data_IF_780239605868
#
_entry.id   IF_780239605868
#
_cell.length_a   1.000
_cell.length_b   1.000
_cell.length_c   1.000
_cell.angle_alpha   90.00
_cell.angle_beta   90.00
_cell.angle_gamma   90.00
#
_symmetry.space_group_name_H-M   'P 1'
#
loop_
_entity.id
_entity.type
_entity.pdbx_description
1 polymer ?
#
# COMPACT_ATOMS: atom_id res chain seq x y z
N UNK A 1 -29.70 28.82 30.07
CA UNK A 1 -29.55 27.28 29.91
C UNK A 1 -28.80 26.78 28.40
N UNK A 2 -29.65 27.70 27.58
CA UNK A 2 -29.39 26.84 25.80
C UNK A 2 -27.64 27.24 25.92
N UNK A 3 -26.93 28.66 25.83
CA UNK A 3 -25.93 29.12 25.41
C UNK A 3 -24.44 27.75 26.32
N UNK A 4 -24.94 27.57 27.44
CA UNK A 4 -23.81 26.36 27.98
C UNK A 4 -24.11 24.96 27.24
N UNK A 5 -25.47 24.64 26.79
CA UNK A 5 -25.91 23.39 26.16
C UNK A 5 -24.96 23.62 24.68
N UNK A 6 -25.27 24.94 23.99
CA UNK A 6 -23.99 25.38 23.19
C UNK A 6 -23.01 25.16 22.90
N UNK A 7 -22.31 25.32 23.53
CA UNK A 7 -20.81 25.61 24.05
C UNK A 7 -20.56 24.60 24.41
N UNK A 8 -21.25 23.44 25.24
CA UNK A 8 -21.19 21.63 25.10
C UNK A 8 -20.92 21.33 24.06
N UNK A 9 -21.86 21.61 22.95
CA UNK A 9 -22.02 20.69 21.96
C UNK A 9 -21.01 21.13 20.90
N UNK A 10 -20.40 22.32 20.66
CA UNK A 10 -18.98 22.92 20.07
C UNK A 10 -17.75 22.21 20.55
N UNK A 11 -17.99 22.28 22.05
CA UNK A 11 -16.97 20.68 22.46
C UNK A 11 -16.57 20.10 22.26
N UNK A 12 -17.84 19.32 22.32
CA UNK A 12 -18.30 17.57 22.10
C UNK A 12 -17.41 17.51 20.41
N UNK A 13 -17.81 18.12 19.38
CA UNK A 13 -17.66 17.89 17.92
C UNK A 13 -16.13 18.46 17.79
N UNK A 14 -15.50 19.29 18.51
CA UNK A 14 -13.78 19.89 18.56
C UNK A 14 -13.01 18.70 19.42
N UNK A 15 -13.83 17.81 20.19
CA UNK A 15 -12.37 16.90 20.66
C UNK A 15 -12.98 15.13 20.10
N UNK A 16 -13.43 15.32 19.20
CA UNK A 16 -13.52 14.30 18.57
C UNK A 16 -12.58 14.36 16.81
N UNK A 17 -10.96 13.88 16.82
CA UNK A 17 -10.36 13.65 15.56
C UNK A 17 -10.66 12.92 15.08
N UNK A 18 -11.54 13.16 13.52
CA UNK A 18 -11.48 11.87 12.78
C UNK A 18 -10.30 11.80 12.58
N UNK A 19 -10.24 10.26 12.96
CA UNK A 19 -9.05 9.26 12.80
C UNK A 19 -9.18 8.97 11.30
N UNK A 20 -8.19 9.55 10.38
CA UNK A 20 -8.22 9.22 9.03
C UNK A 20 -6.92 8.24 8.50
N UNK A 21 -8.12 6.85 8.61
CA UNK A 21 -7.35 5.48 8.37
C UNK A 21 -7.46 5.32 7.34
N UNK A 22 -5.29 5.62 6.47
CA UNK A 22 -4.63 4.97 5.62
C UNK A 22 -4.80 3.58 5.68
N UNK A 23 -5.42 2.82 4.58
CA UNK A 23 -5.25 1.37 4.70
C UNK A 23 -4.07 1.53 4.05
N UNK A 24 -2.88 0.72 5.05
CA UNK A 24 -1.60 0.31 4.44
C UNK A 24 -1.41 -1.48 4.58
N UNK A 25 -0.89 -1.69 3.69
CA UNK A 25 -0.88 -3.71 3.45
C UNK A 25 0.81 -3.67 3.83
N UNK A 26 0.96 -4.45 4.82
CA UNK A 26 2.79 -4.83 5.30
C UNK A 26 2.46 -6.09 5.01
N UNK A 27 3.78 -6.28 4.53
CA UNK A 27 4.03 -7.88 4.70
C UNK A 27 5.42 -8.11 3.25
N UNK A 28 5.97 -9.25 3.68
CA UNK A 28 7.20 -9.51 2.84
C UNK A 28 6.77 -10.02 1.12
N UNK A 29 7.73 -9.47 0.61
CA UNK A 29 8.26 -9.74 -1.35
C UNK A 29 8.40 -10.93 -1.13
N UNK A 30 7.25 -12.22 -1.87
CA UNK A 30 7.67 -13.40 -2.03
C UNK A 30 7.83 -13.92 -3.33
N UNK A 31 7.78 -13.08 -4.52
CA UNK A 31 7.36 -13.06 -5.88
C UNK A 31 7.86 -11.87 -6.54
N UNK A 32 8.25 -11.70 -7.45
CA UNK A 32 8.45 -10.48 -8.74
C UNK A 32 7.92 -11.12 -10.00
N UNK A 33 6.57 -10.30 -10.52
CA UNK A 33 6.17 -11.00 -11.77
C UNK A 33 7.10 -10.44 -12.82
N UNK A 34 7.58 -9.07 -13.07
CA UNK A 34 7.94 -8.11 -13.88
C UNK A 34 8.59 -7.37 -13.16
N UNK A 35 8.39 -6.10 -14.30
CA UNK A 35 9.52 -4.68 -13.59
C UNK A 35 8.28 -3.86 -13.17
N UNK A 36 7.03 -3.94 -12.75
CA UNK A 36 6.26 -3.13 -12.03
C UNK A 36 5.37 -4.24 -11.27
N UNK A 37 5.23 -5.11 -11.00
CA UNK A 37 4.34 -6.58 -10.36
C UNK A 37 4.75 -7.46 -9.57
N UNK A 38 4.32 -7.39 -7.99
CA UNK A 38 5.18 -8.06 -6.84
C UNK A 38 3.61 -8.43 -6.31
N UNK A 39 4.66 -9.76 -5.57
CA UNK A 39 3.64 -10.44 -4.49
C UNK A 39 4.28 -10.29 -3.13
N UNK A 40 3.24 -9.74 -2.61
CA UNK A 40 3.71 -9.68 -1.25
C UNK A 40 2.52 -10.51 -0.02
N UNK A 41 3.24 -11.49 0.78
CA UNK A 41 3.19 -12.45 1.82
C UNK A 41 2.79 -11.40 3.39
N UNK A 42 1.12 -10.98 3.49
CA UNK A 42 1.08 -10.96 4.85
C UNK A 42 1.20 -11.47 5.75
N UNK A 43 1.49 -11.24 7.37
CA UNK A 43 1.28 -11.99 8.42
C UNK A 43 0.51 -12.55 8.63
N UNK A 44 -0.85 -12.54 7.86
CA UNK A 44 -1.59 -13.97 7.97
C UNK A 44 -0.85 -14.95 7.00
N UNK A 45 -0.28 -14.84 6.16
CA UNK A 45 0.42 -15.68 5.14
C UNK A 45 -0.57 -15.70 3.91
N UNK A 46 -1.58 -14.05 3.73
CA UNK A 46 -2.20 -14.36 2.23
C UNK A 46 -1.42 -13.47 1.70
N UNK A 47 -1.44 -14.00 0.04
CA UNK A 47 -0.55 -12.98 -0.96
C UNK A 47 -1.63 -11.99 -1.74
N UNK A 48 -1.14 -11.00 -1.74
CA UNK A 48 -1.38 -9.72 -2.61
C UNK A 48 -0.52 -10.10 -3.83
N UNK A 49 -1.13 -9.90 -4.85
CA UNK A 49 -0.60 -9.08 -6.36
C UNK A 49 -0.78 -7.50 -6.56
N UNK A 50 0.14 -7.11 -6.76
CA UNK A 50 0.10 -5.44 -6.31
C UNK A 50 1.23 -5.05 -7.66
N UNK A 51 0.03 -4.33 -8.34
CA UNK A 51 1.13 -3.44 -9.38
C UNK A 51 1.31 -1.99 -8.88
N UNK A 52 2.72 -2.13 -9.20
CA UNK A 52 3.10 -0.56 -9.23
C UNK A 52 2.35 0.79 -9.93
N UNK A 53 1.57 1.93 -8.88
CA UNK A 53 0.70 2.96 -9.66
C UNK A 53 1.64 3.85 -10.54
N UNK A 54 1.58 4.14 -11.85
CA UNK A 54 1.81 4.73 -12.86
C UNK A 54 3.49 4.28 -13.40
N UNK A 55 3.68 2.93 -13.25
CA UNK A 55 4.92 2.32 -14.17
C UNK A 55 3.99 1.78 -14.98
N UNK A 56 4.53 1.26 -15.65
CA UNK A 56 4.28 0.24 -16.66
C UNK A 56 5.63 -0.39 -17.38
N UNK A 57 6.09 -1.73 -17.24
CA UNK A 57 7.02 -2.63 -17.23
C UNK A 57 7.26 -3.05 -18.86
N UNK A 58 8.05 -3.51 -19.22
CA UNK A 58 8.15 -5.00 -20.01
C UNK A 58 7.42 -5.96 -19.59
N UNK A 59 6.63 -6.98 -20.08
CA UNK A 59 6.23 -8.17 -20.02
C UNK A 59 7.46 -9.11 -19.83
N UNK A 60 7.44 -10.04 -19.65
CA UNK A 60 8.30 -10.90 -19.46
C UNK A 60 8.68 -11.32 -20.69
N UNK A 61 7.84 -11.39 -21.93
CA UNK A 61 7.98 -12.00 -23.26
C UNK A 61 7.94 -10.59 -24.04
N UNK A 62 8.46 -9.92 -23.56
CA UNK A 62 9.03 -8.49 -23.97
C UNK A 62 10.28 -7.88 -24.40
N UNK A 63 11.18 -7.03 -25.11
CA UNK A 63 12.08 -6.90 -25.20
C UNK A 63 12.46 -6.37 -24.25
N UNK A 64 13.50 -6.63 -22.92
CA UNK A 64 13.97 -6.17 -22.21
C UNK A 64 12.93 -6.24 -20.99
N UNK A 65 12.01 -7.41 -20.41
CA UNK A 65 11.45 -7.64 -19.63
C UNK A 65 12.21 -8.27 -18.73
N UNK A 66 13.06 -9.55 -18.61
CA UNK A 66 14.06 -10.30 -17.99
C UNK A 66 15.01 -8.92 -17.25
N UNK A 67 15.25 -7.68 -18.39
CA UNK A 67 16.39 -6.89 -17.58
C UNK A 67 15.63 -5.99 -16.21
N UNK A 68 13.95 -5.87 -16.73
CA UNK A 68 13.12 -4.58 -15.97
C UNK A 68 12.85 -5.44 -14.54
N UNK A 69 12.40 -6.99 -15.09
CA UNK A 69 12.39 -7.75 -13.57
C UNK A 69 13.00 -7.63 -13.08
N UNK A 70 14.41 -8.47 -12.96
CA UNK A 70 15.62 -8.17 -12.16
C UNK A 70 16.31 -7.00 -11.47
N UNK A 71 15.69 -6.02 -12.38
CA UNK A 71 16.15 -4.67 -11.76
C UNK A 71 15.10 -4.05 -10.39
N UNK A 72 13.88 -4.91 -10.77
CA UNK A 72 13.05 -4.67 -9.44
C UNK A 72 13.36 -5.85 -8.27
N UNK A 73 13.29 -7.09 -9.02
CA UNK A 73 14.34 -8.24 -7.97
C UNK A 73 14.77 -8.03 -7.08
N UNK A 74 16.11 -7.26 -7.81
CA UNK A 74 17.20 -6.58 -6.93
C UNK A 74 17.26 -5.72 -5.97
N UNK A 75 15.94 -4.75 -6.01
CA UNK A 75 15.86 -3.90 -4.60
C UNK A 75 14.69 -4.53 -3.68
N UNK A 76 13.65 -5.40 -3.69
CA UNK A 76 12.81 -5.65 -2.91
C UNK A 76 12.79 -7.58 -2.84
N UNK A 77 13.21 -8.37 -3.33
CA UNK A 77 13.36 -9.53 -3.18
C UNK A 77 13.64 -10.27 -1.59
N UNK A 78 12.33 -10.94 -0.97
CA UNK A 78 12.64 -11.29 0.43
C UNK A 78 12.05 -10.35 1.18
N UNK A 79 11.98 -8.66 0.98
CA UNK A 79 12.03 -7.52 1.99
C UNK A 79 11.14 -7.18 2.10
N UNK A 80 10.62 -7.05 3.68
CA UNK A 80 9.56 -6.08 4.57
C UNK A 80 8.76 -4.83 3.44
N UNK A 81 8.25 -4.65 3.19
CA UNK A 81 7.27 -3.64 2.12
C UNK A 81 6.25 -3.32 2.84
N UNK A 82 6.00 -1.61 2.75
CA UNK A 82 4.87 -1.53 2.92
C UNK A 82 3.96 -0.42 2.14
N UNK A 83 3.12 -1.25 1.42
CA UNK A 83 2.14 -1.15 0.58
C UNK A 83 1.31 0.21 0.71
N UNK A 84 0.93 1.43 0.00
CA UNK A 84 0.77 2.17 0.18
C UNK A 84 -0.66 2.12 -0.85
N UNK A 85 -2.12 1.86 -0.58
CA UNK A 85 -3.36 2.02 -1.62
C UNK A 85 -4.42 2.34 -0.93
N UNK A 86 -5.00 2.83 -2.19
CA UNK A 86 -6.52 3.25 -2.34
C UNK A 86 -7.54 2.17 -2.92
N UNK A 87 -8.42 1.92 -1.42
CA UNK A 87 -9.86 1.67 -2.12
C UNK A 87 -10.86 2.55 -3.42
#
# INVERSE_FOLDING_TARGET
MILRFFIFLVVLTFVFPAYVLAATLQGQVVKVADGDTITVQDDMGRKHRIRLAGIDAPEMNQPYGLHSKNNLMSLVDGEMVTVQYKK
#
